data_IF_337076760733
#
_entry.id   IF_337076760733
#
_cell.length_a   1.000
_cell.length_b   1.000
_cell.length_c   1.000
_cell.angle_alpha   90.00
_cell.angle_beta   90.00
_cell.angle_gamma   90.00
#
_symmetry.space_group_name_H-M   'P 1'
#
loop_
_entity.id
_entity.type
_entity.pdbx_description
1 polymer ?
#
# COMPACT_ATOMS: atom_id res chain seq x y z
N UNK A 1 -17.61 1.24 -17.55
CA UNK A 1 -16.92 1.45 -17.10
C UNK A 1 -15.50 0.38 -17.40
N UNK A 2 -14.59 0.95 -18.03
CA UNK A 2 -13.58 0.19 -18.47
C UNK A 2 -12.53 -0.01 -17.14
N UNK A 3 -12.22 -1.51 -17.34
CA UNK A 3 -11.04 -1.68 -16.33
C UNK A 3 -9.87 -1.36 -16.90
N UNK A 4 -8.58 -0.84 -16.88
CA UNK A 4 -7.14 -1.54 -17.15
C UNK A 4 -6.43 -2.16 -16.31
N UNK A 5 -6.57 -3.30 -15.68
CA UNK A 5 -5.81 -4.45 -15.25
C UNK A 5 -4.74 -4.11 -16.02
N UNK A 6 -3.12 -4.24 -14.91
CA UNK A 6 -1.95 -4.33 -15.65
C UNK A 6 -1.55 -5.38 -14.87
N UNK A 7 -0.85 -6.48 -15.05
CA UNK A 7 0.23 -7.71 -15.08
C UNK A 7 1.11 -6.96 -14.28
N UNK A 8 1.45 -7.63 -13.12
CA UNK A 8 2.78 -7.62 -12.60
C UNK A 8 3.16 -8.69 -12.39
N UNK A 9 4.53 -8.33 -13.68
CA UNK A 9 5.20 -10.01 -14.22
C UNK A 9 6.58 -10.12 -13.48
N UNK A 10 6.87 -8.94 -12.68
CA UNK A 10 7.80 -9.04 -11.46
C UNK A 10 8.30 -8.22 -10.09
N UNK A 11 8.81 -8.47 -9.27
CA UNK A 11 8.65 -8.31 -7.94
C UNK A 11 9.11 -6.99 -7.58
N UNK A 12 10.09 -6.29 -8.74
CA UNK A 12 10.12 -4.96 -8.92
C UNK A 12 8.86 -3.81 -9.09
N UNK A 13 8.51 -4.20 -9.99
CA UNK A 13 6.91 -3.85 -10.12
C UNK A 13 6.31 -3.45 -9.26
N UNK A 14 5.75 -4.86 -8.64
CA UNK A 14 5.15 -5.28 -7.30
C UNK A 14 5.63 -4.74 -6.15
N UNK A 15 6.65 -4.17 -5.83
CA UNK A 15 7.29 -3.23 -4.64
C UNK A 15 7.11 -1.73 -5.48
N UNK A 16 7.06 -1.43 -6.58
CA UNK A 16 6.94 -0.37 -7.00
C UNK A 16 5.23 0.00 -6.71
N UNK A 17 4.21 -0.69 -7.35
CA UNK A 17 2.97 -0.48 -6.86
C UNK A 17 2.70 -0.54 -5.57
N UNK A 18 2.99 -1.17 -4.27
CA UNK A 18 2.97 -1.32 -3.53
C UNK A 18 3.60 0.11 -2.52
N UNK A 19 4.54 0.65 -3.11
CA UNK A 19 5.11 1.72 -2.77
C UNK A 19 4.32 2.83 -2.80
N UNK A 20 3.74 3.06 -3.77
CA UNK A 20 3.32 3.90 -4.69
C UNK A 20 1.47 4.13 -3.96
N UNK A 21 1.58 3.00 -3.54
CA UNK A 21 -0.33 3.19 -3.02
C UNK A 21 -0.02 2.98 -1.81
N UNK A 22 0.89 2.65 -1.20
CA UNK A 22 0.91 3.16 0.52
C UNK A 22 1.28 4.78 0.84
N UNK A 23 2.01 5.48 -0.38
CA UNK A 23 2.37 6.39 -0.18
C UNK A 23 1.30 7.53 -0.17
N UNK A 24 0.18 6.93 -1.36
CA UNK A 24 -0.66 7.80 -1.97
C UNK A 24 -1.29 8.33 -0.60
N UNK A 25 -2.07 8.33 0.67
CA UNK A 25 -2.63 9.20 1.60
C UNK A 25 -1.31 10.19 2.24
N UNK A 26 0.22 10.37 1.87
CA UNK A 26 0.63 11.19 2.17
C UNK A 26 0.54 12.30 1.28
N UNK A 27 0.76 12.18 -0.15
CA UNK A 27 0.50 12.42 -1.03
C UNK A 27 -0.80 13.40 -1.07
N UNK A 28 -1.45 12.93 -0.96
CA UNK A 28 -2.77 13.62 -0.52
C UNK A 28 -3.44 14.51 0.23
N UNK A 29 -1.79 14.56 1.27
CA UNK A 29 -1.91 15.48 3.11
C UNK A 29 -3.20 14.52 4.17
N UNK A 30 -3.10 13.31 4.39
CA UNK A 30 -4.09 12.98 4.97
C UNK A 30 -3.34 12.66 6.02
N UNK A 31 -2.17 11.65 6.07
CA UNK A 31 -1.36 11.59 6.74
C UNK A 31 0.09 12.04 6.95
N UNK A 32 0.81 12.28 7.57
CA UNK A 32 2.46 12.65 7.23
C UNK A 32 3.37 11.25 6.88
N UNK A 33 2.96 10.09 7.47
CA UNK A 33 3.33 8.55 7.57
C UNK A 33 2.28 7.72 6.61
N UNK A 34 3.07 7.00 5.86
CA UNK A 34 2.10 5.89 5.10
C UNK A 34 1.24 4.58 5.85
N UNK A 35 2.26 4.68 7.13
CA UNK A 35 1.61 3.49 8.05
C UNK A 35 0.46 4.19 9.06
N UNK A 36 0.37 5.54 9.16
CA UNK A 36 -0.86 5.65 9.84
C UNK A 36 -2.06 6.17 9.25
N UNK A 37 -2.15 5.92 7.72
CA UNK A 37 -3.55 5.78 7.42
C UNK A 37 -4.51 4.45 7.43
N UNK A 38 -5.11 4.72 8.41
CA UNK A 38 -5.98 3.48 9.07
C UNK A 38 -7.01 2.43 7.68
N UNK A 39 -6.90 2.96 6.68
CA UNK A 39 -7.84 2.14 5.59
C UNK A 39 -6.36 1.69 4.62
N UNK A 40 -5.25 1.89 4.98
CA UNK A 40 -4.01 1.01 3.52
C UNK A 40 -3.35 -0.41 4.51
N UNK A 41 -2.73 -1.05 3.98
CA UNK A 41 -2.12 -1.84 4.42
C UNK A 41 -0.69 -1.55 5.20
N UNK A 42 -0.46 -0.84 5.14
CA UNK A 42 0.53 0.11 5.20
C UNK A 42 1.01 -0.36 6.68
N UNK A 43 0.57 -0.40 7.52
CA UNK A 43 0.51 -0.79 8.90
C UNK A 43 1.20 -1.93 9.13
N UNK A 44 0.65 -2.91 8.47
CA UNK A 44 0.64 -4.32 8.16
C UNK A 44 2.46 -4.79 7.91
N UNK A 45 2.70 -3.48 6.74
CA UNK A 45 4.30 -4.08 6.25
C UNK A 45 5.02 -3.09 7.01
N UNK A 46 4.89 -2.41 8.19
CA UNK A 46 5.83 -1.56 9.30
C UNK A 46 5.52 -2.24 10.45
N UNK A 47 4.59 -3.87 10.40
CA UNK A 47 4.44 -4.24 11.86
C UNK A 47 3.84 -3.80 12.69
N UNK A 48 2.94 -2.88 12.78
CA UNK A 48 2.42 -1.74 13.92
C UNK A 48 1.20 -2.39 13.39
N UNK A 49 -0.03 -1.86 14.55
CA UNK A 49 -1.35 -1.95 15.03
C UNK A 49 -1.87 -1.49 13.83
N UNK A 50 -2.90 -2.62 13.18
CA UNK A 50 -3.52 -2.51 11.65
C UNK A 50 -4.73 -2.62 12.29
N UNK A 51 -5.99 -2.17 11.18
CA UNK A 51 -7.79 -2.28 11.77
C UNK A 51 -8.05 -3.98 11.11
N UNK A 52 -7.28 -4.11 10.22
CA UNK A 52 -7.26 -6.00 9.21
C UNK A 52 -5.99 -6.40 9.56
N UNK A 53 -5.41 -7.90 9.55
CA UNK A 53 -4.64 -8.67 9.77
C UNK A 53 -4.92 -9.17 8.10
N UNK A 54 -3.46 -8.59 7.60
CA UNK A 54 -3.26 -9.41 6.34
C UNK A 54 -1.75 -9.67 5.90
N UNK A 55 -1.80 -10.66 5.24
CA UNK A 55 -0.38 -11.79 4.66
C UNK A 55 -0.14 -10.55 4.30
N UNK A 56 1.33 -10.02 4.22
CA UNK A 56 2.36 -9.52 3.57
C UNK A 56 3.31 -10.50 2.77
N UNK A 57 3.37 -9.83 1.36
CA UNK A 57 4.23 -10.72 0.61
C UNK A 57 5.58 -10.16 0.34
N UNK A 58 6.54 -10.87 0.01
CA UNK A 58 7.81 -10.34 -0.35
C UNK A 58 8.43 -10.96 -1.11
#
# INVERSE_FOLDING_TARGET
>A
HNNHPVELHNNELFIQRLNYIHQNPVRAGLVAEPEHYLYSSASNYAGILSLLDVECVF
#
